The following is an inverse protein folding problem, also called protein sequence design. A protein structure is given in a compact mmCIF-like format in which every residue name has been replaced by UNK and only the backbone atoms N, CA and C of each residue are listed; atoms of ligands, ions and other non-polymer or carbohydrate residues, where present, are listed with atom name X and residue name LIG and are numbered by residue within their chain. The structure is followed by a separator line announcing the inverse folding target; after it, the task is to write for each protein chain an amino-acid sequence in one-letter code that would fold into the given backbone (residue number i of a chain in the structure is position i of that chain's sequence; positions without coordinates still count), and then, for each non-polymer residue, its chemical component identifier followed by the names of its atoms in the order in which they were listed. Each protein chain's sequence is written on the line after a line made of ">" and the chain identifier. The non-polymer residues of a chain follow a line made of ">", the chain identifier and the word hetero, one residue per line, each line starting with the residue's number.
data_IF_538876322843
#
_entry.id   IF_538876322843
#
_cell.length_a   1.000
_cell.length_b   1.000
_cell.length_c   1.000
_cell.angle_alpha   90.00
_cell.angle_beta   90.00
_cell.angle_gamma   90.00
#
_symmetry.space_group_name_H-M   'P 1'
#
loop_
_entity.id
_entity.type
_entity.pdbx_description
1 polymer ?
#
# COMPACT_ATOMS: atom_id res chain seq x y z
N UNK A 1 -25.21 -56.36 4.21
CA UNK A 1 -24.53 -56.47 3.41
C UNK A 1 -23.56 -54.58 4.01
N UNK A 2 -22.91 -54.61 4.68
CA UNK A 2 -21.99 -53.67 5.14
C UNK A 2 -20.51 -53.30 4.26
N UNK A 3 -20.88 -52.33 2.95
CA UNK A 3 -19.61 -51.97 2.82
C UNK A 3 -18.47 -51.60 3.51
N UNK A 4 -17.39 -51.76 3.64
CA UNK A 4 -15.92 -50.77 4.13
C UNK A 4 -16.06 -49.27 3.60
N UNK A 5 -15.98 -48.87 4.56
CA UNK A 5 -15.29 -47.10 4.04
C UNK A 5 -13.93 -46.85 4.19
N UNK A 6 -13.02 -47.64 4.51
CA UNK A 6 -11.80 -47.88 4.94
C UNK A 6 -10.89 -47.07 3.91
N UNK A 7 -11.25 -47.53 2.84
CA UNK A 7 -10.09 -47.19 2.15
C UNK A 7 -9.92 -46.00 1.23
N UNK A 8 -10.92 -44.74 1.74
CA UNK A 8 -11.09 -43.50 0.68
C UNK A 8 -9.76 -42.48 1.49
N UNK A 9 -9.79 -42.91 3.04
CA UNK A 9 -8.98 -41.51 3.63
C UNK A 9 -7.57 -41.78 3.49
N UNK A 10 -7.23 -43.03 2.97
CA UNK A 10 -5.39 -43.08 2.48
C UNK A 10 -5.54 -42.51 1.26
N UNK A 11 -6.27 -42.63 0.49
CA UNK A 11 -5.89 -41.53 -1.33
C UNK A 11 -6.10 -40.19 -1.19
N UNK A 12 -6.53 -39.33 -0.34
CA UNK A 12 -6.70 -37.98 0.01
C UNK A 12 -4.98 -37.77 0.75
N UNK A 13 -4.86 -38.63 1.83
CA UNK A 13 -3.57 -38.00 1.90
C UNK A 13 -2.11 -38.58 1.22
N UNK A 14 -2.11 -39.76 0.65
CA UNK A 14 -1.25 -40.26 -0.57
C UNK A 14 -1.16 -39.01 -1.76
N UNK A 15 -2.68 -38.07 -2.10
CA UNK A 15 -2.44 -37.16 -3.38
C UNK A 15 -1.96 -35.73 -2.70
N UNK A 16 -2.56 -35.18 -1.24
CA UNK A 16 -1.53 -34.27 -0.59
C UNK A 16 -0.45 -33.98 -0.88
N UNK A 17 0.36 -35.37 -0.54
CA UNK A 17 1.64 -35.54 -0.68
C UNK A 17 2.44 -35.69 -1.54
N UNK A 18 1.67 -35.83 -2.82
CA UNK A 18 2.31 -35.46 -4.24
C UNK A 18 2.17 -33.98 -4.47
N UNK A 19 1.35 -33.38 -4.06
CA UNK A 19 0.96 -31.91 -4.61
C UNK A 19 2.21 -31.13 -4.03
N UNK A 20 2.46 -31.24 -2.44
CA UNK A 20 3.62 -30.36 -1.91
C UNK A 20 5.00 -30.87 -2.43
N UNK A 21 5.31 -31.90 -3.24
CA UNK A 21 6.53 -32.42 -3.96
C UNK A 21 7.01 -31.72 -4.83
N UNK A 22 5.65 -31.78 -5.88
CA UNK A 22 5.93 -31.01 -7.15
C UNK A 22 6.07 -29.71 -7.26
N UNK A 23 5.53 -28.98 -6.53
CA UNK A 23 5.77 -27.28 -6.51
C UNK A 23 7.25 -26.70 -6.08
N UNK A 24 7.77 -27.71 -5.65
CA UNK A 24 9.54 -27.59 -4.70
C UNK A 24 10.38 -27.24 -6.17
N UNK A 25 9.75 -28.05 -7.82
CA UNK A 25 10.89 -28.63 -8.57
C UNK A 25 10.40 -27.71 -10.18
N UNK A 26 9.65 -26.42 -9.86
CA UNK A 26 9.53 -24.91 -10.48
C UNK A 26 10.69 -24.62 -9.87
N UNK A 27 11.79 -24.66 -10.30
CA UNK A 27 12.91 -23.21 -10.40
C UNK A 27 12.63 -22.42 -11.54
N UNK A 28 12.02 -21.83 -10.72
CA UNK A 28 11.57 -20.72 -11.28
C UNK A 28 12.66 -20.43 -12.03
N UNK A 29 12.52 -20.50 -13.11
CA UNK A 29 13.16 -19.49 -14.66
C UNK A 29 12.55 -18.20 -14.52
N UNK A 30 13.57 -17.80 -13.59
CA UNK A 30 13.20 -16.48 -13.11
C UNK A 30 13.37 -15.30 -14.23
N UNK A 31 12.69 -15.15 -15.06
CA UNK A 31 12.73 -13.78 -15.43
C UNK A 31 13.07 -13.05 -14.24
N UNK A 32 13.79 -12.77 -14.35
CA UNK A 32 14.30 -11.28 -13.44
C UNK A 32 13.71 -10.29 -14.20
N UNK A 33 12.64 -9.82 -13.98
CA UNK A 33 12.01 -8.46 -14.12
C UNK A 33 13.06 -7.56 -13.38
N UNK A 34 13.90 -7.12 -14.21
CA UNK A 34 15.01 -6.03 -14.19
C UNK A 34 14.17 -5.06 -14.59
N UNK A 35 12.96 -4.67 -13.40
CA UNK A 35 11.90 -3.50 -13.20
C UNK A 35 13.65 -2.46 -13.01
N UNK A 36 13.45 -1.29 -13.60
CA UNK A 36 14.64 -0.71 -13.48
C UNK A 36 14.95 -0.66 -11.84
N UNK A 37 15.70 -0.78 -10.90
CA UNK A 37 15.54 -0.27 -9.60
C UNK A 37 16.64 1.07 -9.67
N UNK A 38 15.69 1.90 -10.70
CA UNK A 38 15.29 3.79 -10.19
C UNK A 38 15.33 3.78 -8.70
N UNK A 39 16.23 4.30 -8.12
CA UNK A 39 16.84 4.03 -6.81
C UNK A 39 15.70 4.66 -5.72
N UNK A 40 14.67 3.78 -5.23
CA UNK A 40 13.91 4.12 -4.43
C UNK A 40 14.79 5.05 -3.19
N UNK A 41 16.26 4.61 -2.64
CA UNK A 41 17.07 5.20 -1.87
C UNK A 41 17.56 6.80 -2.75
N UNK A 42 17.25 6.86 -3.50
CA UNK A 42 17.79 8.21 -3.87
C UNK A 42 16.56 9.50 -3.68
N UNK A 43 15.43 8.75 -3.75
CA UNK A 43 13.82 9.52 -3.46
C UNK A 43 13.74 9.66 -1.66
N UNK A 44 13.96 8.70 -1.02
CA UNK A 44 13.88 8.82 0.48
C UNK A 44 15.21 9.39 1.06
N UNK A 45 15.45 10.88 0.78
CA UNK A 45 16.31 11.19 1.43
C UNK A 45 16.09 10.91 3.27
N UNK A 46 16.81 11.04 3.42
CA UNK A 46 17.23 10.92 5.26
C UNK A 46 16.18 11.74 6.40
N UNK A 47 15.86 13.67 5.43
CA UNK A 47 14.79 14.39 6.16
C UNK A 47 13.69 13.81 5.75
N UNK A 48 13.17 13.15 4.45
CA UNK A 48 11.60 12.73 4.51
C UNK A 48 11.39 11.17 5.46
N UNK A 49 12.91 10.56 5.46
CA UNK A 49 12.59 9.36 6.52
C UNK A 49 12.23 9.91 7.80
N UNK A 50 13.13 10.93 8.12
CA UNK A 50 13.02 11.60 9.72
C UNK A 50 11.29 12.18 9.99
N UNK A 51 11.38 12.75 8.34
CA UNK A 51 9.44 13.46 8.69
C UNK A 51 8.54 12.70 8.67
N UNK A 52 8.62 11.63 8.00
CA UNK A 52 7.82 10.23 8.23
C UNK A 52 7.28 9.98 9.70
N UNK A 53 8.78 9.95 9.80
CA UNK A 53 8.55 8.84 11.51
C UNK A 53 8.26 9.74 12.25
N UNK A 54 8.43 10.87 12.68
CA UNK A 54 8.13 12.21 13.24
C UNK A 54 7.06 12.18 13.12
N UNK A 55 5.82 12.02 11.96
CA UNK A 55 4.64 12.24 12.05
C UNK A 55 3.61 11.46 12.21
N UNK A 56 4.80 9.79 12.20
CA UNK A 56 3.43 8.77 12.64
C UNK A 56 3.97 8.61 14.19
N UNK A 57 4.78 9.06 14.73
CA UNK A 57 4.97 9.61 16.02
C UNK A 57 4.26 10.14 16.93
N UNK A 58 3.69 10.81 15.99
CA UNK A 58 2.68 12.08 16.36
C UNK A 58 1.07 11.36 17.03
N UNK A 59 1.14 10.70 16.29
CA UNK A 59 -0.11 9.68 15.29
C UNK A 59 0.02 8.35 15.94
N UNK A 60 -0.45 8.01 16.90
CA UNK A 60 0.11 6.18 17.46
C UNK A 60 -1.01 5.53 16.80
N UNK A 61 -2.10 6.54 16.28
CA UNK A 61 -3.21 5.53 16.17
C UNK A 61 -2.75 4.94 14.55
N UNK A 62 -1.65 5.50 13.96
CA UNK A 62 -1.56 4.53 12.65
C UNK A 62 -0.72 3.23 12.82
N UNK A 63 -0.43 2.55 14.24
CA UNK A 63 0.46 1.27 14.53
C UNK A 63 -0.77 0.77 14.53
N UNK A 64 -1.87 0.80 14.67
CA UNK A 64 -3.25 0.26 15.09
C UNK A 64 -3.88 -0.62 13.80
N UNK A 65 -3.13 0.21 12.63
CA UNK A 65 -4.54 0.29 11.05
C UNK A 65 -3.52 -1.14 10.17
N UNK A 66 -4.67 -1.83 10.19
CA UNK A 66 -4.24 -3.26 9.78
C UNK A 66 -4.53 -3.22 8.27
N UNK A 67 -5.46 -2.28 7.88
CA UNK A 67 -6.43 -2.36 7.24
C UNK A 67 -5.34 -1.39 5.95
N UNK A 68 -4.81 -1.67 4.92
CA UNK A 68 -3.97 -1.11 4.03
C UNK A 68 -4.70 -0.14 3.52
N UNK A 69 -5.82 0.17 2.91
CA UNK A 69 -6.55 1.55 2.74
C UNK A 69 -6.42 2.46 3.36
N UNK A 70 -6.69 2.15 4.69
CA UNK A 70 -7.09 3.26 5.92
C UNK A 70 -5.58 3.74 6.38
N UNK A 71 -4.85 2.77 5.95
CA UNK A 71 -3.25 3.38 6.26
C UNK A 71 -2.51 4.24 5.09
N UNK A 72 -2.69 3.89 3.89
CA UNK A 72 -3.21 4.51 2.90
C UNK A 72 -3.81 6.12 3.02
N UNK A 73 -4.74 6.10 3.37
CA UNK A 73 -5.70 7.30 3.30
C UNK A 73 -5.41 8.60 4.93
N UNK A 74 -4.61 7.26 6.13
CA UNK A 74 -3.85 8.13 6.91
C UNK A 74 -2.51 9.16 6.05
N UNK A 75 -1.91 8.55 5.39
CA UNK A 75 -0.54 8.94 4.50
C UNK A 75 -0.93 9.90 3.89
N UNK A 76 -2.34 10.14 3.01
CA UNK A 76 -2.99 11.26 2.52
C UNK A 76 -2.06 12.83 2.69
N UNK A 77 -2.26 12.92 3.56
CA UNK A 77 -1.76 14.22 3.97
C UNK A 77 -0.31 14.45 4.04
N UNK A 78 0.24 13.65 4.38
CA UNK A 78 1.95 13.69 4.58
C UNK A 78 2.56 13.18 2.97
N UNK A 79 2.12 12.32 2.17
CA UNK A 79 2.31 12.31 1.17
C UNK A 79 2.13 13.67 -0.05
N UNK A 80 1.37 14.27 0.13
CA UNK A 80 1.40 15.81 -0.62
C UNK A 80 2.69 16.87 -0.16
N UNK A 81 2.87 16.47 1.42
CA UNK A 81 4.22 17.36 1.71
C UNK A 81 5.00 16.68 1.03
N UNK A 82 5.60 15.36 1.33
CA UNK A 82 6.74 14.65 0.68
C UNK A 82 6.83 14.66 -0.65
N UNK A 83 5.87 14.87 -1.54
CA UNK A 83 5.66 15.10 -3.20
C UNK A 83 5.83 13.87 -3.45
N UNK A 84 5.11 12.79 -3.00
CA UNK A 84 5.02 11.51 -3.29
C UNK A 84 3.74 10.67 -3.38
N UNK A 85 3.02 9.80 -3.42
CA UNK A 85 2.18 8.79 -3.32
C UNK A 85 1.69 8.53 -1.95
N UNK A 86 0.53 8.44 -1.62
CA UNK A 86 0.17 7.94 -0.37
C UNK A 86 0.23 6.10 -0.02
N UNK A 87 0.01 5.88 -1.26
CA UNK A 87 0.58 4.34 -1.33
C UNK A 87 2.20 4.11 -1.38
N UNK A 88 2.72 5.41 -1.83
CA UNK A 88 4.28 5.02 -1.83
C UNK A 88 4.89 5.31 0.19
N UNK A 89 4.64 6.39 0.61
CA UNK A 89 4.57 6.15 1.86
C UNK A 89 4.14 4.82 2.94
N UNK A 90 2.98 4.19 2.59
CA UNK A 90 2.91 3.38 3.56
C UNK A 90 3.07 2.19 2.95
N UNK A 91 3.74 1.64 1.82
CA UNK A 91 4.25 0.81 1.43
C UNK A 91 6.04 1.45 1.82
N UNK A 92 6.84 2.67 2.10
CA UNK A 92 8.25 2.48 2.46
C UNK A 92 7.58 2.39 3.97
N UNK A 93 7.36 3.32 4.82
CA UNK A 93 6.53 2.71 6.27
C UNK A 93 6.48 1.39 6.63
N UNK A 94 5.94 0.66 6.00
CA UNK A 94 5.97 -0.87 5.77
C UNK A 94 7.06 -1.66 6.14
N UNK A 95 8.04 -1.37 4.78
CA UNK A 95 9.05 -2.10 4.80
C UNK A 95 10.08 -1.29 5.78
N UNK A 96 10.47 -0.31 6.16
CA UNK A 96 11.28 0.30 7.68
C UNK A 96 10.67 -0.18 8.88
N UNK A 97 9.41 -0.41 9.18
CA UNK A 97 8.62 -1.06 10.64
C UNK A 97 9.42 -2.26 10.14
N UNK A 98 9.20 -3.27 9.08
CA UNK A 98 9.68 -4.60 8.60
C UNK A 98 11.17 -5.01 9.27
N UNK A 99 11.98 -3.90 8.94
CA UNK A 99 13.12 -3.50 8.95
C UNK A 99 13.63 -3.63 10.63
N UNK A 100 12.89 -3.28 11.09
CA UNK A 100 13.05 -2.42 12.56
C UNK A 100 12.91 -3.71 13.15
N UNK A 101 11.68 -4.44 13.04
CA UNK A 101 10.80 -5.84 13.66
C UNK A 101 12.37 -6.43 13.62
N UNK A 102 12.83 -7.08 12.52
CA UNK A 102 14.32 -8.21 12.29
C UNK A 102 15.22 -7.51 12.89
N UNK A 103 15.21 -6.05 13.36
CA UNK A 103 16.10 -5.88 14.36
C UNK A 103 16.20 -6.35 15.78
N UNK A 104 14.86 -5.91 15.80
CA UNK A 104 14.20 -6.02 17.57
C UNK A 104 14.78 -7.62 17.84
N UNK A 105 14.36 -8.20 17.03
CA UNK A 105 14.54 -9.57 16.76
C UNK A 105 15.75 -10.30 17.40
N UNK A 106 16.53 -9.79 16.16
CA UNK A 106 17.90 -10.20 17.08
C UNK A 106 18.83 -9.60 18.04
N UNK A 107 18.39 -8.39 18.54
CA UNK A 107 19.02 -7.84 19.68
C UNK A 107 18.20 -8.50 21.35
N UNK A 108 16.57 -9.24 20.86
CA UNK A 108 16.54 -10.19 21.91
C UNK A 108 17.03 -11.60 21.99
N UNK A 109 17.99 -12.26 21.05
CA UNK A 109 18.93 -13.38 20.60
C UNK A 109 20.26 -12.82 20.87
N UNK A 110 20.11 -11.71 21.83
CA UNK A 110 21.59 -10.98 22.13
C UNK A 110 22.69 -11.00 20.96
N UNK A 111 22.33 -11.07 20.03
CA UNK A 111 23.10 -10.99 18.30
C UNK A 111 23.09 -9.13 18.82
N UNK A 112 24.67 -8.69 18.11
CA UNK A 112 24.82 -7.23 17.80
C UNK A 112 24.04 -6.89 16.52
N UNK A 113 23.85 -5.65 16.74
CA UNK A 113 23.39 -4.76 15.49
C UNK A 113 24.65 -4.66 14.87
N UNK A 114 24.73 -5.42 13.42
CA UNK A 114 26.04 -5.18 12.41
C UNK A 114 26.13 -3.94 11.88
N UNK A 115 24.85 -3.19 11.93
CA UNK A 115 24.84 -1.82 11.12
C UNK A 115 24.03 -0.87 12.55
N UNK A 116 24.66 0.24 12.01
CA UNK A 116 23.84 0.79 13.58
C UNK A 116 22.95 1.83 12.29
N UNK A 117 21.78 1.27 12.51
CA UNK A 117 20.78 1.89 11.87
C UNK A 117 19.90 2.91 12.78
N UNK A 118 20.45 4.42 11.79
CA UNK A 118 19.90 5.56 12.40
C UNK A 118 18.53 5.43 13.21
N UNK A 119 17.32 4.77 12.44
CA UNK A 119 16.42 4.73 12.78
C UNK A 119 15.69 4.36 14.04
N UNK A 120 16.70 3.23 14.50
CA UNK A 120 16.22 2.24 15.42
C UNK A 120 15.26 2.78 16.70
N UNK A 121 16.26 3.88 16.92
CA UNK A 121 15.90 4.29 18.46
C UNK A 121 14.68 5.08 18.33
N UNK A 122 14.58 6.14 17.35
CA UNK A 122 13.31 6.28 16.56
C UNK A 122 11.75 5.61 16.57
N UNK A 123 12.21 4.18 16.10
CA UNK A 123 11.07 3.33 16.23
C UNK A 123 10.80 2.35 17.62
N UNK A 124 11.34 2.75 18.61
CA UNK A 124 11.95 1.88 19.69
C UNK A 124 10.86 3.06 20.16
N UNK A 125 11.45 4.21 20.32
CA UNK A 125 9.86 5.13 20.86
C UNK A 125 8.94 5.48 20.20
N UNK A 126 8.28 5.17 19.02
CA UNK A 126 7.01 4.81 18.60
C UNK A 126 6.44 4.09 19.78
N UNK A 127 6.85 2.98 19.39
CA UNK A 127 6.42 1.60 20.15
C UNK A 127 5.89 1.63 21.27
N UNK A 128 6.75 2.32 22.22
CA UNK A 128 7.19 2.76 23.59
C UNK A 128 5.92 3.77 23.82
N UNK A 129 6.15 4.63 22.89
CA UNK A 129 4.58 5.64 22.83
C UNK A 129 3.28 4.77 22.82
N UNK A 130 3.36 4.07 21.78
CA UNK A 130 2.15 3.22 21.40
C UNK A 130 1.41 2.29 22.38
N UNK A 131 2.73 1.46 23.15
CA UNK A 131 2.18 0.68 23.95
C UNK A 131 2.13 1.59 25.48
N UNK A 132 1.98 2.68 25.68
CA UNK A 132 1.98 3.46 26.73
C UNK A 132 0.60 3.77 26.05
N UNK A 133 -0.12 4.14 25.23
CA UNK A 133 -1.62 4.53 24.87
C UNK A 133 -2.54 3.57 24.95
N UNK A 134 -1.92 2.27 24.83
CA UNK A 134 -2.52 1.19 25.33
C UNK A 134 -3.07 0.84 26.26
N UNK A 135 -1.63 1.10 26.98
CA UNK A 135 -2.33 0.80 28.60
C UNK A 135 -2.71 1.74 29.46
N UNK A 136 -3.28 2.84 29.07
CA UNK A 136 -4.44 3.99 29.54
C UNK A 136 -5.90 3.64 29.05
N UNK A 137 -6.08 2.24 29.09
CA UNK A 137 -7.54 1.85 28.66
C UNK A 137 -8.22 2.53 29.88
N UNK A 138 -9.69 3.39 29.48
CA UNK A 138 -10.02 4.29 30.45
C UNK A 138 -10.30 3.32 31.95
N UNK A 139 -9.95 3.39 33.07
CA UNK A 139 -10.07 2.66 33.96
C UNK A 139 -11.65 2.42 34.10
N UNK A 140 -12.31 1.16 33.82
CA UNK A 140 -13.86 0.48 33.82
C UNK A 140 -14.58 0.70 34.88
N UNK A 141 -13.57 1.05 36.39
CA UNK A 141 -14.21 1.61 37.24
C UNK A 141 -14.69 3.08 37.35
N UNK A 142 -14.05 4.05 36.39
CA UNK A 142 -15.05 5.23 36.41
C UNK A 142 -16.01 5.08 35.82
N UNK A 143 -17.26 3.91 35.28
CA UNK A 143 -18.39 4.27 35.26
C UNK A 143 -19.14 5.15 35.90
N UNK A 144 -19.35 6.02 34.95
CA UNK A 144 -20.06 7.19 35.91
C UNK A 144 -21.55 6.46 36.36
N UNK A 145 -20.52 7.08 37.72
CA UNK A 145 -22.15 6.27 38.70
C UNK A 145 -23.82 6.55 37.98
N UNK A 146 -24.61 5.89 37.94
CA UNK A 146 -25.94 5.25 37.38
C UNK A 146 -26.35 7.00 37.82
N UNK A 147 -26.40 7.35 38.40
CA UNK A 147 -27.00 8.72 39.67
C UNK A 147 -26.80 9.92 38.18
N UNK A 148 -26.15 9.97 38.02
CA UNK A 148 -25.70 11.20 36.67
C UNK A 148 -26.49 11.09 35.25
N UNK A 149 -26.95 9.77 35.20
CA UNK A 149 -27.51 9.39 33.73
C UNK A 149 -29.02 10.08 33.96
N UNK A 150 -29.60 10.09 35.06
CA UNK A 150 -30.58 10.78 35.42
C UNK A 150 -31.05 12.32 35.64
N UNK A 151 -29.60 13.16 35.38
CA UNK A 151 -29.74 14.38 35.42
C UNK A 151 -30.06 14.92 33.66
N UNK A 152 -29.44 14.14 32.76
CA UNK A 152 -29.48 14.56 31.26
C UNK A 152 -30.83 14.15 30.47
N UNK A 153 -31.77 13.22 31.48
CA UNK A 153 -33.09 13.13 30.47
C UNK A 153 -34.12 13.66 30.99
N UNK A 154 -33.96 14.97 31.69
CA UNK A 154 -34.93 15.62 32.05
C UNK A 154 -35.17 17.67 31.32
N UNK A 155 -34.40 17.16 30.26
CA UNK A 155 -34.81 18.32 29.19
C UNK A 155 -34.42 17.67 27.54
N UNK A 156 -35.79 17.71 27.56
CA UNK A 156 -36.58 17.35 26.50
C UNK A 156 -36.34 18.88 25.80
N UNK A 157 -36.11 19.00 24.98
CA UNK A 157 -36.26 21.14 23.63
C UNK A 157 -37.98 20.23 23.65
N UNK A 158 -38.74 21.43 23.98
CA UNK A 158 -39.57 21.66 23.79
C UNK A 158 -39.61 21.76 22.06
N UNK A 159 -40.58 20.99 21.38
CA UNK A 159 -41.09 20.98 20.00
C UNK A 159 -40.81 21.82 19.25
N UNK A 160 -39.82 22.39 18.79
CA UNK A 160 -39.73 23.32 17.25
C UNK A 160 -40.51 22.94 16.69
N UNK A 161 -41.18 23.00 15.95
CA UNK A 161 -41.89 23.18 14.66
C UNK A 161 -41.23 23.36 13.90
N UNK A 162 -40.39 22.50 13.03
CA UNK A 162 -39.46 22.82 11.63
C UNK A 162 -40.66 23.03 10.66
N UNK A 163 -41.26 23.95 10.44
CA UNK A 163 -41.80 24.22 9.19
C UNK A 163 -41.28 24.13 8.01
N UNK A 164 -41.65 23.18 7.09
CA UNK A 164 -40.75 22.43 6.36
C UNK A 164 -41.50 23.82 5.07
N UNK A 165 -40.20 24.44 4.88
CA UNK A 165 -39.97 25.48 3.58
C UNK A 165 -40.01 25.05 2.25
N UNK A 166 -40.62 25.37 1.56
CA UNK A 166 -40.88 25.37 0.23
C UNK A 166 -39.52 25.05 -0.60
N UNK A 167 -39.18 24.52 -1.64
CA UNK A 167 -38.55 24.45 -2.49
C UNK A 167 -39.07 25.95 -3.35
N UNK A 168 -38.28 27.12 -3.15
CA UNK A 168 -38.19 28.05 -4.59
C UNK A 168 -36.95 27.47 -5.06
N UNK A 169 -36.46 27.12 -6.16
CA UNK A 169 -36.00 27.17 -7.13
C UNK A 169 -35.38 28.44 -7.77
N UNK A 170 -33.72 29.04 -7.13
CA UNK A 170 -33.61 29.93 -8.14
C UNK A 170 -32.36 29.53 -9.09
N UNK A 171 -32.74 29.51 -10.30
CA UNK A 171 -31.48 29.23 -11.03
C UNK A 171 -30.67 30.31 -11.16
N UNK A 172 -29.58 30.01 -10.63
CA UNK A 172 -28.57 31.21 -10.47
C UNK A 172 -28.17 30.62 -12.11
N UNK A 173 -28.41 31.33 -13.10
CA UNK A 173 -27.06 31.68 -14.42
C UNK A 173 -25.83 31.87 -13.77
N UNK A 174 -25.18 31.01 -13.43
CA UNK A 174 -23.59 32.04 -13.52
C UNK A 174 -22.89 31.73 -15.30
N UNK A 175 -23.31 32.97 -15.46
CA UNK A 175 -22.94 33.58 -17.27
C UNK A 175 -21.41 34.33 -16.56
N UNK A 176 -20.62 33.61 -16.18
CA UNK A 176 -18.81 33.85 -15.98
C UNK A 176 -18.34 34.34 -17.40
N UNK A 177 -17.83 35.43 -17.48
CA UNK A 177 -16.86 35.71 -19.27
C UNK A 177 -15.96 34.93 -18.38
N UNK A 178 -15.14 34.31 -19.14
CA UNK A 178 -13.53 33.40 -19.23
C UNK A 178 -12.56 34.57 -20.58
N UNK A 179 -12.71 35.82 -19.37
CA UNK A 179 -11.66 36.35 -20.10
C UNK A 179 -10.21 36.13 -20.69
N UNK A 180 -10.24 36.02 -21.94
CA UNK A 180 -9.18 35.90 -23.23
C UNK A 180 -7.72 36.56 -22.08
N UNK A 181 -7.18 35.85 -21.18
CA UNK A 181 -5.34 36.49 -20.89
C UNK A 181 -4.78 35.61 -22.16
N UNK A 182 -4.17 36.44 -22.79
CA UNK A 182 -3.44 36.50 -24.36
C UNK A 182 -1.99 36.29 -23.48
N UNK A 183 -1.73 35.73 -23.54
CA UNK A 183 -0.17 35.14 -23.11
C UNK A 183 0.43 35.81 -24.11
N UNK A 184 1.62 37.40 -23.48
CA UNK A 184 2.37 38.00 -24.25
C UNK A 184 3.69 37.17 -23.73
N UNK A 185 4.58 36.80 -24.75
CA UNK A 185 5.82 36.09 -25.19
C UNK A 185 6.44 37.47 -25.12
N UNK A 186 6.34 37.86 -24.43
CA UNK A 186 7.97 38.92 -23.82
C UNK A 186 9.03 38.34 -24.03
N UNK A 187 10.03 38.80 -25.10
CA UNK A 187 11.39 38.25 -25.69
C UNK A 187 12.10 39.68 -24.88
N UNK A 188 12.73 38.72 -23.96
CA UNK A 188 14.21 40.47 -23.63
C UNK A 188 14.92 39.52 -24.00
N UNK A 189 15.69 39.94 -24.99
CA UNK A 189 17.11 40.28 -25.12
C UNK A 189 18.25 40.73 -24.19
N UNK A 190 18.89 40.20 -23.07
CA UNK A 190 19.90 41.05 -22.53
C UNK A 190 21.14 39.78 -22.51
N UNK A 191 21.37 40.19 -23.96
CA UNK A 191 23.23 39.52 -23.12
C UNK A 191 24.17 40.66 -22.66
N UNK A 192 24.81 39.38 -21.74
CA UNK A 192 25.51 40.22 -20.71
C UNK A 192 27.15 39.29 -21.15
N UNK A 193 28.13 39.93 -22.15
CA UNK A 193 29.37 39.27 -22.65
C UNK A 193 29.91 38.56 -20.92
N UNK A 194 30.13 37.72 -20.43
CA UNK A 194 31.45 37.16 -20.44
C UNK A 194 31.93 36.48 -20.87
N UNK A 195 33.64 36.80 -20.93
CA UNK A 195 34.89 36.24 -21.52
C UNK A 195 35.19 35.05 -20.98
N UNK A 196 35.00 34.11 -21.54
CA UNK A 196 35.25 32.59 -21.80
C UNK A 196 36.28 32.39 -21.74
N UNK A 197 37.85 31.64 -21.10
CA UNK A 197 38.90 31.39 -21.58
C UNK A 197 38.93 29.95 -22.28
N UNK A 198 39.09 29.88 -23.19
CA UNK A 198 39.27 28.59 -24.29
C UNK A 198 39.84 27.73 -23.96
N UNK A 199 39.75 26.65 -23.07
CA UNK A 199 40.73 25.10 -23.08
C UNK A 199 39.82 24.52 -23.87
N UNK A 200 40.99 23.69 -24.83
CA UNK A 200 40.70 23.11 -25.90
C UNK A 200 40.57 21.64 -25.18
N UNK A 201 39.09 21.06 -24.99
CA UNK A 201 38.97 19.74 -25.24
C UNK A 201 38.77 19.01 -26.25
N UNK A 202 39.84 17.86 -26.69
CA UNK A 202 39.78 17.18 -27.86
C UNK A 202 38.27 16.34 -28.23
N UNK A 203 37.52 16.59 -29.25
CA UNK A 203 36.23 15.75 -30.01
C UNK A 203 36.03 14.42 -29.77
N UNK A 204 35.97 13.77 -28.85
CA UNK A 204 35.55 12.16 -29.55
C UNK A 204 33.79 12.28 -29.79
N UNK A 205 33.53 12.11 -31.21
CA UNK A 205 32.60 11.49 -31.91
C UNK A 205 31.77 10.29 -31.28
N UNK A 206 30.88 10.35 -30.78
CA UNK A 206 29.75 9.26 -30.30
C UNK A 206 28.39 9.58 -31.11
N UNK A 207 28.55 8.85 -31.88
CA UNK A 207 27.41 8.29 -32.73
C UNK A 207 26.14 8.38 -32.00
N UNK A 208 25.37 9.01 -32.21
CA UNK A 208 23.64 8.50 -31.51
C UNK A 208 23.03 7.34 -32.35
N UNK A 209 22.96 6.56 -31.82
CA UNK A 209 22.07 5.35 -32.22
C UNK A 209 20.53 5.17 -31.54
N UNK A 210 19.77 6.12 -32.29
CA UNK A 210 18.36 6.17 -32.51
C UNK A 210 18.21 4.80 -32.11
N UNK A 211 17.26 4.33 -30.71
CA UNK A 211 17.19 3.17 -30.81
C UNK A 211 15.20 3.27 -30.62
N UNK A 212 14.65 2.70 -32.00
CA UNK A 212 13.39 3.11 -31.74
C UNK A 212 12.52 2.69 -29.85
N UNK A 213 11.84 3.05 -29.98
CA UNK A 213 10.93 2.90 -28.26
C UNK A 213 10.11 1.55 -28.70
N UNK A 214 10.19 0.56 -28.08
CA UNK A 214 9.17 -0.74 -28.08
C UNK A 214 8.02 -0.22 -27.40
N UNK A 215 6.97 -0.99 -27.87
CA UNK A 215 5.76 -0.33 -27.06
C UNK A 215 5.87 -1.54 -25.79
N UNK A 216 5.10 -0.17 -24.90
CA UNK A 216 5.34 -0.87 -22.90
C UNK A 216 3.70 -1.37 -23.22
N UNK A 217 4.09 -2.82 -23.56
CA UNK A 217 2.54 -3.66 -23.26
C UNK A 217 3.03 -3.87 -22.06
N UNK A 218 1.72 -3.49 -21.11
CA UNK A 218 1.45 -3.99 -19.61
C UNK A 218 1.24 -5.57 -19.14
N UNK A 219 2.88 -6.01 -19.01
CA UNK A 219 2.91 -7.45 -18.14
C UNK A 219 2.00 -7.72 -16.96
N UNK A 220 1.27 -7.48 -16.49
CA UNK A 220 0.77 -7.25 -15.42
C UNK A 220 -0.43 -8.41 -16.19
N UNK A 221 -1.09 -8.02 -17.26
CA UNK A 221 -2.24 -9.25 -17.84
C UNK A 221 -1.37 -10.35 -18.23
N UNK A 222 -0.16 -11.00 -18.69
CA UNK A 222 0.35 -11.78 -19.28
C UNK A 222 0.42 -12.77 -18.27
N UNK A 223 0.38 -12.68 -16.86
CA UNK A 223 0.72 -13.45 -15.64
C UNK A 223 -0.35 -14.45 -15.21
N UNK A 224 -1.43 -13.71 -15.04
CA UNK A 224 -2.94 -14.02 -14.88
C UNK A 224 -3.48 -14.86 -16.38
N UNK A 225 -3.42 -14.40 -17.66
CA UNK A 225 -3.20 -15.14 -18.80
C UNK A 225 -2.83 -16.56 -19.09
N UNK A 226 -1.34 -16.55 -18.41
CA UNK A 226 -0.87 -17.61 -18.27
C UNK A 226 -0.89 -18.66 -17.54
N UNK A 227 -1.68 -18.43 -15.91
CA UNK A 227 -2.06 -18.90 -15.24
C UNK A 227 -3.57 -19.58 -15.26
N UNK A 228 -4.52 -18.53 -16.15
CA UNK A 228 -5.79 -19.06 -16.96
C UNK A 228 -5.27 -20.43 -17.51
N UNK A 229 -4.61 -20.13 -18.66
CA UNK A 229 -4.47 -21.32 -19.83
C UNK A 229 -3.93 -22.62 -19.38
N UNK A 230 -3.26 -22.30 -18.29
CA UNK A 230 -3.03 -23.29 -17.45
C UNK A 230 -4.03 -24.27 -16.81
N UNK A 231 -4.80 -23.20 -15.61
CA UNK A 231 -6.26 -24.11 -15.19
C UNK A 231 -7.47 -24.63 -16.31
N UNK A 232 -7.57 -23.96 -17.65
CA UNK A 232 -8.41 -24.19 -18.58
C UNK A 232 -7.20 -25.98 -18.90
N UNK A 233 -6.56 -25.86 -19.01
CA UNK A 233 -5.97 -26.93 -19.81
C UNK A 233 -5.87 -28.29 -18.55
N UNK A 234 -5.81 -27.86 -17.46
CA UNK A 234 -6.26 -28.95 -16.35
C UNK A 234 -7.60 -29.49 -16.25
N UNK A 235 -8.71 -28.24 -16.57
CA UNK A 235 -9.86 -28.96 -16.73
C UNK A 235 -10.52 -29.37 -17.70
N UNK A 236 -9.95 -29.45 -18.64
CA UNK A 236 -10.26 -30.37 -19.69
C UNK A 236 -9.88 -31.75 -20.09
N UNK A 237 -9.08 -32.07 -19.17
CA UNK A 237 -8.46 -33.38 -19.07
C UNK A 237 -9.08 -34.34 -17.73
N UNK A 238 -10.22 -33.42 -16.92
CA UNK A 238 -10.79 -33.83 -15.83
C UNK A 238 -12.19 -34.33 -15.88
N UNK A 239 -12.29 -35.13 -14.84
CA UNK A 239 -14.14 -35.69 -14.90
C UNK A 239 -14.97 -34.01 -14.79
N UNK A 240 -16.04 -34.26 -15.17
CA UNK A 240 -16.34 -32.99 -14.84
C UNK A 240 -16.92 -32.59 -13.21
N UNK A 241 -17.44 -33.67 -12.44
CA UNK A 241 -17.61 -33.31 -11.32
C UNK A 241 -16.31 -32.75 -10.06
N UNK A 242 -15.20 -33.11 -10.97
CA UNK A 242 -13.86 -32.92 -10.10
C UNK A 242 -13.76 -31.78 -10.54
N UNK A 243 -14.12 -31.30 -11.88
CA UNK A 243 -13.75 -30.15 -12.78
C UNK A 243 -14.62 -28.62 -11.95
N UNK A 244 -16.02 -29.25 -11.64
CA UNK A 244 -16.47 -28.40 -11.07
C UNK A 244 -16.25 -28.37 -9.31
N UNK A 245 -16.15 -28.91 -8.98
CA UNK A 245 -15.62 -28.79 -8.03
C UNK A 245 -14.16 -28.07 -7.51
N UNK A 246 -13.51 -28.31 -8.40
CA UNK A 246 -12.40 -27.06 -8.26
C UNK A 246 -12.51 -25.99 -8.53
N UNK A 247 -13.60 -25.75 -9.64
CA UNK A 247 -14.20 -24.24 -9.83
C UNK A 247 -14.64 -23.70 -8.83
N UNK A 248 -15.32 -24.32 -7.79
CA UNK A 248 -16.20 -23.87 -6.93
C UNK A 248 -15.19 -23.37 -5.61
N UNK A 249 -14.25 -24.64 -5.65
CA UNK A 249 -13.10 -24.26 -4.58
C UNK A 249 -12.28 -22.88 -5.03
N UNK A 250 -11.92 -23.10 -6.40
CA UNK A 250 -10.93 -21.66 -6.50
C UNK A 250 -11.79 -20.13 -6.56
N UNK A 251 -13.08 -20.08 -7.15
CA UNK A 251 -13.74 -19.06 -6.77
C UNK A 251 -14.10 -18.63 -5.23
N UNK A 252 -14.46 -19.68 -4.48
CA UNK A 252 -14.13 -18.98 -2.86
C UNK A 252 -13.14 -19.18 -2.56
N UNK A 253 -11.56 -19.21 -2.98
CA UNK A 253 -10.63 -18.46 -2.73
C UNK A 253 -10.44 -16.80 -3.16
N UNK A 254 -10.83 -16.77 -4.39
CA UNK A 254 -11.26 -15.59 -4.68
C UNK A 254 -11.99 -14.77 -4.11
N UNK A 255 -13.07 -14.73 -3.53
CA UNK A 255 -14.28 -14.04 -2.90
C UNK A 255 -13.53 -13.60 -1.77
N UNK A 256 -13.22 -15.02 -0.40
CA UNK A 256 -12.61 -14.96 0.65
C UNK A 256 -11.25 -13.83 0.61
N UNK A 257 -9.92 -13.67 -0.35
CA UNK A 257 -9.37 -12.90 -0.55
C UNK A 257 -9.13 -11.73 -1.45
N UNK A 258 -10.22 -11.53 -1.86
CA UNK A 258 -10.87 -10.13 -2.69
C UNK A 258 -11.19 -8.74 -1.56
N UNK A 259 -11.59 -9.23 -0.42
CA UNK A 259 -11.87 -8.18 0.30
C UNK A 259 -10.81 -7.78 1.92
N UNK A 260 -10.09 -7.95 1.49
CA UNK A 260 -8.53 -8.15 2.46
C UNK A 260 -7.17 -7.06 1.40
#
# INVERSE_FOLDING_TARGET
>A
MKLNNKDEETQEQAFSKRFRGSLRKIKSGGIKLKMAKMKDDEFWTDERKQYLLRTVQSNPEVLQIQNKTELEHHFASLAEKLGTTPTECSRYYTLMHSKYQRQKKKLSEGKKLKNNWPYFDDFQLIESDFNRASETKPDPKCELTPQLQNVFLAKKPNNIQINPYQEQGSVVKMEGAYDNVAFNSGSSEDEEDFPTQSHSIPSMTVNPRKRPLSPIHDNRSSVFKKAGDYMIAELENMEPEKAQLLLNKTLKFFVEHRYD
#
